data_IF_931350216913
#
_entry.id   IF_931350216913
#
_cell.length_a   1.000
_cell.length_b   1.000
_cell.length_c   1.000
_cell.angle_alpha   90.00
_cell.angle_beta   90.00
_cell.angle_gamma   90.00
#
_symmetry.space_group_name_H-M   'P 1'
#
loop_
_entity.id
_entity.type
_entity.pdbx_description
1 polymer ?
#
# COMPACT_ATOMS: atom_id res chain seq x y z
N UNK A 1 26.16 -10.10 -6.34
CA UNK A 1 26.44 -11.74 -5.85
C UNK A 1 25.39 -12.36 -5.79
N UNK A 2 25.36 -13.91 -6.14
CA UNK A 2 24.18 -14.60 -5.88
C UNK A 2 23.68 -14.68 -4.24
N UNK A 3 24.61 -13.91 -3.13
CA UNK A 3 24.07 -14.16 -1.93
C UNK A 3 22.99 -12.32 -1.72
N UNK A 4 23.47 -11.29 -2.93
CA UNK A 4 22.82 -9.84 -3.07
C UNK A 4 21.18 -10.26 -3.55
N UNK A 5 21.62 -11.37 -4.58
CA UNK A 5 19.85 -11.50 -5.19
C UNK A 5 19.47 -12.37 -4.68
N UNK A 6 19.89 -13.47 -3.69
CA UNK A 6 18.86 -14.30 -2.52
C UNK A 6 18.14 -13.53 -1.51
N UNK A 7 19.29 -12.43 -1.24
CA UNK A 7 18.66 -11.43 -0.17
C UNK A 7 18.74 -10.11 -0.87
N UNK A 8 18.41 -10.10 -1.81
CA UNK A 8 18.41 -9.21 -2.60
C UNK A 8 17.36 -8.95 -3.74
N UNK A 9 15.90 -9.69 -3.48
CA UNK A 9 15.16 -9.42 -4.31
C UNK A 9 14.52 -8.03 -4.05
N UNK A 10 14.49 -6.72 -4.92
CA UNK A 10 14.75 -5.70 -5.12
C UNK A 10 13.88 -4.73 -6.42
N UNK A 11 12.81 -4.52 -5.47
CA UNK A 11 11.95 -3.02 -6.74
C UNK A 11 12.26 -1.77 -7.24
N UNK A 12 12.05 -1.62 -8.00
CA UNK A 12 12.56 -0.08 -8.59
C UNK A 12 11.70 0.78 -8.37
N UNK A 13 12.27 1.76 -7.77
CA UNK A 13 11.15 3.54 -7.88
C UNK A 13 12.58 4.60 -8.17
N UNK A 14 12.41 5.12 -9.52
CA UNK A 14 13.15 5.73 -10.05
C UNK A 14 14.69 5.28 -10.50
N UNK A 15 15.70 5.51 -9.80
CA UNK A 15 16.91 5.62 -10.09
C UNK A 15 17.38 4.32 -8.35
N UNK A 16 16.29 4.42 -7.58
CA UNK A 16 17.07 3.67 -6.41
C UNK A 16 16.06 2.48 -6.65
N UNK A 17 17.08 1.31 -5.81
CA UNK A 17 15.90 -0.25 -5.75
C UNK A 17 15.97 -0.15 -4.00
N UNK A 18 15.03 -1.27 -3.69
CA UNK A 18 14.49 -1.33 -2.17
C UNK A 18 14.10 -2.78 -2.45
N UNK A 19 14.90 -2.99 -0.96
CA UNK A 19 14.72 -4.42 -0.56
C UNK A 19 14.08 -4.31 0.71
N UNK A 20 13.80 -3.54 1.28
CA UNK A 20 12.66 -3.48 2.52
C UNK A 20 11.43 -2.75 2.13
N UNK A 21 10.30 -3.27 2.87
CA UNK A 21 8.79 -3.25 2.51
C UNK A 21 8.72 -1.86 3.24
N UNK A 22 8.94 -2.34 4.21
CA UNK A 22 8.57 -0.56 4.93
C UNK A 22 9.63 0.87 4.51
N UNK A 23 10.71 0.22 3.86
CA UNK A 23 11.10 1.81 3.58
C UNK A 23 10.57 2.04 1.61
N UNK A 24 10.01 0.86 0.89
CA UNK A 24 9.76 1.03 -0.54
C UNK A 24 8.52 1.85 -0.36
N UNK A 25 7.49 1.45 0.58
CA UNK A 25 6.27 2.20 0.84
C UNK A 25 6.11 3.70 1.37
N UNK A 26 7.59 4.19 2.03
CA UNK A 26 7.99 5.60 2.37
C UNK A 26 7.85 6.22 1.13
N UNK A 27 9.09 5.64 0.58
CA UNK A 27 9.20 6.07 -0.67
C UNK A 27 8.11 6.39 -2.13
N UNK A 28 7.60 5.41 -2.29
CA UNK A 28 5.96 5.11 -2.93
C UNK A 28 5.46 5.78 -2.27
N UNK A 29 5.06 6.29 -1.48
CA UNK A 29 3.50 7.15 -0.95
C UNK A 29 4.20 8.29 -1.40
N UNK A 30 5.20 8.97 -2.03
CA UNK A 30 5.55 10.22 -2.04
C UNK A 30 5.37 10.75 -3.65
N UNK A 31 4.25 11.96 -4.26
CA UNK A 31 4.07 12.27 -5.16
C UNK A 31 4.82 12.13 -6.65
N UNK A 32 6.11 11.91 -6.25
CA UNK A 32 6.85 11.90 -7.81
C UNK A 32 7.14 10.56 -7.86
N UNK A 33 6.57 9.15 -6.73
CA UNK A 33 7.00 8.25 -7.38
C UNK A 33 5.95 7.50 -7.20
N UNK A 34 4.43 7.75 -6.95
CA UNK A 34 3.10 7.51 -7.10
C UNK A 34 2.98 6.77 -8.22
N UNK A 35 3.11 6.85 -9.95
CA UNK A 35 2.88 6.90 -10.84
C UNK A 35 3.78 5.57 -11.23
N UNK A 36 4.83 5.54 -10.90
CA UNK A 36 4.84 3.86 -11.24
C UNK A 36 5.12 3.09 -9.77
N UNK A 37 4.82 3.48 -8.35
CA UNK A 37 4.21 2.42 -7.69
C UNK A 37 3.23 1.62 -7.90
N UNK A 38 2.53 2.84 -9.04
CA UNK A 38 0.88 2.42 -9.15
C UNK A 38 1.05 1.23 -10.20
N UNK A 39 1.95 1.77 -11.38
CA UNK A 39 2.13 0.96 -12.26
C UNK A 39 3.07 -0.24 -11.70
N UNK A 40 3.59 -0.58 -10.82
CA UNK A 40 4.37 -1.53 -10.09
C UNK A 40 3.06 -2.86 -9.27
N UNK A 41 2.36 -2.56 -8.76
CA UNK A 41 0.88 -3.07 -8.10
C UNK A 41 0.26 -3.54 -9.51
N UNK A 42 -0.24 -2.81 -10.25
CA UNK A 42 -0.91 -3.06 -11.38
C UNK A 42 -0.62 -4.06 -12.04
N UNK A 43 0.59 -4.24 -12.49
CA UNK A 43 1.58 -5.38 -13.17
C UNK A 43 2.03 -6.78 -12.12
N UNK A 44 1.70 -6.58 -11.20
CA UNK A 44 1.77 -7.53 -10.09
C UNK A 44 3.27 -7.33 -9.96
N UNK A 45 4.38 -6.43 -9.89
CA UNK A 45 5.40 -6.84 -9.21
C UNK A 45 5.44 -6.35 -8.42
N UNK A 46 4.55 -6.13 -7.46
CA UNK A 46 4.52 -5.60 -6.17
C UNK A 46 4.68 -6.85 -5.06
N UNK A 47 3.50 -7.32 -5.63
CA UNK A 47 3.09 -9.04 -4.82
C UNK A 47 4.47 -10.04 -5.40
N UNK A 48 4.62 -9.99 -6.38
CA UNK A 48 6.02 -10.95 -6.89
C UNK A 48 7.54 -10.77 -5.93
N UNK A 49 7.49 -8.88 -6.41
CA UNK A 49 8.76 -8.78 -5.29
C UNK A 49 8.37 -9.59 -3.73
N UNK A 50 7.32 -8.84 -2.83
CA UNK A 50 6.74 -9.50 -1.68
C UNK A 50 6.83 -11.55 -1.32
N UNK A 51 6.72 -11.63 -2.49
CA UNK A 51 7.20 -13.33 -1.95
C UNK A 51 8.21 -13.80 -2.12
N UNK A 52 8.86 -12.91 -3.16
CA UNK A 52 10.75 -13.21 -3.01
C UNK A 52 11.14 -12.71 -1.85
N UNK A 53 10.52 -11.91 -1.35
CA UNK A 53 11.18 -11.41 -0.10
C UNK A 53 10.93 -11.49 1.21
N UNK A 54 9.95 -12.66 0.80
CA UNK A 54 9.10 -13.80 2.28
C UNK A 54 8.16 -13.35 3.15
N UNK A 55 7.63 -12.17 2.23
CA UNK A 55 6.29 -11.83 3.58
C UNK A 55 5.56 -13.30 4.17
N UNK A 56 5.00 -12.78 5.27
CA UNK A 56 3.93 -13.27 5.72
C UNK A 56 2.66 -13.87 4.62
N UNK A 57 2.39 -15.26 4.52
CA UNK A 57 1.19 -15.85 3.59
C UNK A 57 0.06 -14.63 4.23
N UNK A 58 0.01 -14.39 5.63
CA UNK A 58 -1.25 -13.42 5.91
C UNK A 58 -1.24 -11.70 4.68
N UNK A 59 0.11 -11.31 4.92
CA UNK A 59 0.38 -10.14 4.29
C UNK A 59 0.21 -10.32 2.53
N UNK A 60 0.82 -11.18 2.02
CA UNK A 60 0.37 -12.20 0.54
C UNK A 60 -0.86 -11.68 0.38
N UNK A 61 -1.50 -12.33 0.90
CA UNK A 61 -2.73 -12.34 0.56
C UNK A 61 -3.57 -11.45 0.64
N UNK A 62 -3.03 -10.47 1.17
CA UNK A 62 -3.45 -8.84 1.50
C UNK A 62 -3.28 -8.30 0.41
N UNK A 63 -2.14 -8.30 0.39
CA UNK A 63 -1.33 -7.68 -1.25
C UNK A 63 -2.10 -8.23 -2.43
N UNK A 64 -2.59 -9.24 -2.55
CA UNK A 64 -3.29 -9.83 -3.91
C UNK A 64 -4.57 -9.44 -3.53
N UNK A 65 -5.54 -9.55 -2.88
CA UNK A 65 -6.57 -8.83 -2.73
C UNK A 65 -6.87 -7.80 -3.19
N UNK A 66 -5.99 -6.90 -2.60
CA UNK A 66 -5.97 -5.02 -2.58
C UNK A 66 -5.98 -5.43 -4.60
N UNK A 67 -4.51 -5.88 -4.87
CA UNK A 67 -4.49 -5.63 -6.42
C UNK A 67 -5.57 -6.03 -6.91
N UNK A 68 -6.27 -7.10 -6.74
CA UNK A 68 -7.31 -7.82 -7.50
C UNK A 68 -8.68 -6.60 -7.47
N UNK A 69 -8.90 -5.98 -6.56
CA UNK A 69 -9.85 -5.80 -6.12
C UNK A 69 -10.33 -4.19 -7.21
N UNK A 70 -11.25 -5.18 -7.89
CA UNK A 70 -11.58 -4.58 -8.78
C UNK A 70 -12.84 -3.08 -8.61
N UNK A 71 -13.60 -3.28 -7.19
CA UNK A 71 -14.51 -2.34 -6.69
C UNK A 71 -13.57 -1.22 -6.32
N UNK A 72 -12.40 -1.12 -6.17
CA UNK A 72 -11.61 0.02 -5.70
C UNK A 72 -10.76 1.03 -6.88
N UNK A 73 -11.00 1.90 -6.58
CA UNK A 73 -10.09 2.89 -7.61
C UNK A 73 -8.25 2.74 -7.58
N UNK A 74 -7.82 2.64 -8.62
CA UNK A 74 -6.44 1.98 -8.49
C UNK A 74 -5.74 3.15 -7.44
N UNK A 75 -6.09 4.28 -6.81
CA UNK A 75 -5.16 5.20 -6.36
C UNK A 75 -5.20 4.12 -4.82
N UNK A 76 -6.51 4.20 -4.62
CA UNK A 76 -7.04 3.38 -3.29
C UNK A 76 -5.93 1.88 -2.83
N UNK A 77 -6.37 1.03 -4.32
CA UNK A 77 -4.99 -0.03 -3.99
C UNK A 77 -4.09 0.66 -3.92
N UNK A 78 -3.11 1.21 -3.95
CA UNK A 78 -1.78 1.02 -4.04
C UNK A 78 -2.14 1.80 -2.33
N UNK A 79 -2.92 3.02 -1.83
CA UNK A 79 -2.77 3.30 -0.95
C UNK A 79 -3.00 2.25 -0.26
N UNK A 80 -3.63 1.19 0.11
CA UNK A 80 -4.19 -0.12 0.91
C UNK A 80 -2.38 -0.73 0.84
N UNK A 81 -2.32 -1.08 -0.17
CA UNK A 81 -0.62 -1.95 -0.57
C UNK A 81 0.24 -1.44 0.02
N UNK A 82 0.44 -0.27 0.19
CA UNK A 82 1.41 0.49 1.06
C UNK A 82 1.25 0.43 2.52
N UNK A 83 -0.03 0.52 2.64
CA UNK A 83 -0.24 0.51 4.15
C UNK A 83 0.17 -0.87 4.49
N UNK A 84 -0.48 -2.23 4.03
CA UNK A 84 0.18 -3.31 4.55
C UNK A 84 1.78 -3.77 4.56
N UNK A 85 2.25 -3.05 3.40
CA UNK A 85 3.71 -3.05 3.66
C UNK A 85 4.33 -2.48 4.83
N UNK A 86 3.78 -1.28 4.85
CA UNK A 86 4.27 -0.46 6.19
C UNK A 86 2.86 0.08 7.28
N UNK A 87 2.61 -1.27 8.15
CA UNK A 87 1.53 -0.17 9.17
C UNK A 87 2.13 0.88 9.71
N UNK A 88 3.07 1.29 9.80
CA UNK A 88 3.26 2.50 10.89
C UNK A 88 2.93 3.97 9.79
N UNK A 89 2.75 3.39 8.57
CA UNK A 89 2.64 5.20 8.47
C UNK A 89 1.45 5.57 8.22
N UNK A 90 0.87 6.79 8.21
CA UNK A 90 0.08 6.95 8.08
C UNK A 90 -1.33 6.56 6.46
N UNK A 91 -2.40 6.67 6.09
CA UNK A 91 -2.75 6.39 4.94
C UNK A 91 -2.52 7.86 4.16
N UNK A 92 -1.77 7.60 3.24
CA UNK A 92 -1.22 8.39 2.28
C UNK A 92 -1.88 7.96 0.58
N UNK A 93 -1.71 9.25 -0.51
CA UNK A 93 -2.23 9.05 -1.78
C UNK A 93 -1.82 10.43 -2.14
N UNK A 94 -0.33 10.03 -2.99
CA UNK A 94 -0.15 10.95 -3.92
C UNK A 94 0.74 11.77 -3.20
N UNK A 95 0.95 11.52 -1.97
CA UNK A 95 2.19 12.51 -1.04
C UNK A 95 1.14 12.61 -0.13
N UNK A 96 0.03 12.88 0.25
CA UNK A 96 -1.09 13.58 0.79
C UNK A 96 -1.53 12.46 1.89
N UNK A 97 -1.33 13.23 2.79
CA UNK A 97 -1.72 12.29 4.35
C UNK A 97 -3.68 12.50 4.40
N UNK A 98 -4.29 11.09 4.41
CA UNK A 98 -5.41 10.81 4.49
C UNK A 98 -6.16 11.83 5.93
N UNK A 99 -6.47 12.45 6.00
CA UNK A 99 -7.13 13.03 7.19
C UNK A 99 -8.77 13.22 7.69
N UNK A 100 -9.34 13.54 8.11
CA UNK A 100 -10.53 13.63 8.70
C UNK A 100 -10.89 15.08 7.35
N UNK A 101 -10.18 15.99 7.16
CA UNK A 101 -10.28 16.88 6.35
C UNK A 101 -10.18 16.27 4.70
N UNK A 102 -9.37 15.94 4.65
CA UNK A 102 -8.99 15.19 3.13
C UNK A 102 -10.48 14.13 2.92
N UNK A 103 -10.73 13.63 3.54
CA UNK A 103 -11.83 12.61 3.31
C UNK A 103 -13.08 13.82 3.28
N UNK A 104 -13.23 14.60 4.23
CA UNK A 104 -14.54 15.64 3.79
C UNK A 104 -14.46 16.66 2.28
N UNK A 105 -13.39 16.89 1.84
CA UNK A 105 -12.92 17.12 0.81
C UNK A 105 -12.97 16.22 -0.83
N UNK A 106 -13.26 14.94 -0.17
CA UNK A 106 -13.64 14.03 -1.10
C UNK A 106 -14.32 12.76 -0.88
N UNK A 107 -15.59 13.50 -0.49
CA UNK A 107 -16.70 12.78 0.02
C UNK A 107 -17.01 10.94 -0.33
N UNK A 108 -16.81 11.19 -1.85
CA UNK A 108 -17.24 9.87 -2.51
C UNK A 108 -16.02 9.03 -2.11
N UNK A 109 -14.54 9.11 -1.94
CA UNK A 109 -13.56 8.25 -1.51
C UNK A 109 -13.53 7.84 -0.33
N UNK A 110 -14.24 8.94 0.46
CA UNK A 110 -14.41 8.69 2.07
C UNK A 110 -15.27 7.87 2.09
N UNK A 111 -16.56 7.71 1.44
CA UNK A 111 -17.80 7.09 1.61
C UNK A 111 -16.57 5.12 1.24
N UNK A 112 -16.03 5.36 0.50
CA UNK A 112 -15.77 4.00 0.33
C UNK A 112 -14.69 3.56 0.52
N UNK A 113 -13.85 4.74 1.26
CA UNK A 113 -12.83 3.87 2.32
C UNK A 113 -13.50 3.29 3.47
N UNK A 114 -14.41 3.65 4.09
CA UNK A 114 -15.05 3.39 5.19
C UNK A 114 -16.43 2.47 5.16
N UNK A 115 -16.68 2.01 3.85
CA UNK A 115 -17.98 0.88 3.90
C UNK A 115 -17.18 0.20 2.95
N UNK A 116 -18.13 -0.62 2.65
CA UNK A 116 -17.58 -1.97 1.51
C UNK A 116 -16.64 -3.43 2.32
N UNK A 117 -15.83 -3.31 1.43
CA UNK A 117 -15.20 -4.64 1.61
C UNK A 117 -13.51 -3.82 2.63
N UNK A 118 -13.62 -2.69 2.41
CA UNK A 118 -12.24 -2.21 3.13
C UNK A 118 -12.51 -2.29 4.33
N UNK A 119 -13.16 -1.72 5.22
CA UNK A 119 -13.22 -2.08 6.80
C UNK A 119 -12.43 -3.42 6.97
N UNK A 120 -13.53 -4.36 6.03
CA UNK A 120 -13.22 -6.22 6.68
C UNK A 120 -11.35 -6.47 6.07
N UNK A 121 -11.17 -6.05 5.18
CA UNK A 121 -9.78 -6.13 5.10
C UNK A 121 -8.69 -5.22 5.95
N UNK A 122 -8.68 -4.21 6.35
CA UNK A 122 -8.08 -3.38 7.42
C UNK A 122 -8.07 -4.18 8.79
N UNK A 123 -9.33 -4.83 9.30
CA UNK A 123 -9.69 -5.05 10.47
C UNK A 123 -8.96 -6.54 10.62
N UNK A 124 -8.90 -7.27 9.49
CA UNK A 124 -7.89 -8.68 9.37
C UNK A 124 -6.86 -8.65 9.65
N UNK A 125 -6.02 -7.22 9.07
CA UNK A 125 -4.51 -6.66 9.22
C UNK A 125 -4.36 -5.76 10.83
N UNK A 126 -5.00 -6.08 11.41
CA UNK A 126 -5.17 -5.17 13.07
C UNK A 126 -5.04 -3.71 12.99
N UNK A 127 -5.43 -3.13 11.65
CA UNK A 127 -5.40 -1.74 11.40
C UNK A 127 -6.42 -0.65 11.94
N UNK A 128 -7.10 -0.99 13.10
CA UNK A 128 -8.42 -0.17 13.74
C UNK A 128 -7.77 0.92 14.52
N UNK A 129 -6.25 0.87 14.79
CA UNK A 129 -5.85 2.08 15.06
C UNK A 129 -5.74 3.51 14.08
N UNK A 130 -5.77 2.78 12.94
CA UNK A 130 -5.68 4.00 11.41
C UNK A 130 -7.07 4.91 11.56
N UNK A 131 -8.02 4.25 11.86
CA UNK A 131 -9.76 4.78 11.85
C UNK A 131 -9.61 5.44 12.84
N UNK A 132 -9.24 4.35 14.23
CA UNK A 132 -9.17 5.85 15.25
C UNK A 132 -8.45 7.05 15.32
N UNK A 133 -7.66 7.33 14.43
CA UNK A 133 -6.63 8.25 13.94
C UNK A 133 -7.30 9.47 12.94
N UNK A 134 -8.05 8.57 12.22
CA UNK A 134 -8.47 9.67 11.25
C UNK A 134 -10.21 10.22 12.01
N UNK A 135 -10.65 9.89 13.11
CA UNK A 135 -11.84 10.13 13.90
C UNK A 135 -11.14 11.12 14.80
N UNK A 136 -10.14 11.44 14.74
CA UNK A 136 -9.42 12.44 15.62
C UNK A 136 -8.97 13.90 15.11
#
# INVERSE_FOLDING_TARGET
>A
SEKDDAEGASIALGARRFRKPTVFALAAAQAEHWAEALDHLLRGAIVTWAEHIGLSPRLLAGLRQVAQHEGLEDDFRLMLALKLLNPEIPLIQRGEIVTPGWLLEHPLEGYRLISGSVPDLLEQLHTESWLSRLKT
#
